data_IF_426413177733
#
_entry.id   IF_426413177733
#
_cell.length_a   1.000
_cell.length_b   1.000
_cell.length_c   1.000
_cell.angle_alpha   90.00
_cell.angle_beta   90.00
_cell.angle_gamma   90.00
#
_symmetry.space_group_name_H-M   'P 1'
#
loop_
_entity.id
_entity.type
_entity.pdbx_description
1 polymer ?
#
# COMPACT_ATOMS: atom_id res chain seq x y z
N UNK A 1 -4.78 -17.85 -11.91
CA UNK A 1 -5.77 -17.01 -12.65
C UNK A 1 -5.92 -15.60 -11.81
N UNK A 2 -6.04 -14.50 -12.07
CA UNK A 2 -5.77 -13.90 -10.48
C UNK A 2 -7.53 -14.09 -9.73
N UNK A 3 -7.19 -14.55 -8.69
CA UNK A 3 -8.17 -14.94 -7.99
C UNK A 3 -8.03 -14.42 -6.40
N UNK A 4 -8.77 -15.20 -5.26
CA UNK A 4 -9.03 -14.44 -4.01
C UNK A 4 -7.10 -14.28 -3.49
N UNK A 5 -6.37 -15.18 -3.56
CA UNK A 5 -4.96 -15.43 -3.48
C UNK A 5 -3.57 -14.37 -3.55
N UNK A 6 -4.80 -14.19 -4.63
CA UNK A 6 -3.59 -12.75 -5.64
C UNK A 6 -4.19 -11.33 -4.39
N UNK A 7 -2.95 -11.06 -4.62
CA UNK A 7 -2.39 -9.47 -4.24
C UNK A 7 -1.86 -8.51 -5.15
N UNK A 8 -2.74 -7.74 -5.27
CA UNK A 8 -2.34 -6.26 -6.30
C UNK A 8 -2.17 -5.09 -5.15
N UNK A 9 -0.67 -4.38 -5.02
CA UNK A 9 0.11 -3.66 -4.74
C UNK A 9 0.26 -2.23 -5.27
N UNK A 10 -0.69 -1.40 -5.27
CA UNK A 10 -0.36 -0.33 -6.17
C UNK A 10 0.27 0.76 -5.16
N UNK A 11 1.46 1.68 -5.50
CA UNK A 11 2.06 2.66 -5.24
C UNK A 11 1.73 4.10 -5.06
N UNK A 12 0.32 4.47 -5.74
CA UNK A 12 -0.93 5.09 -6.22
C UNK A 12 -1.60 5.65 -4.76
N UNK A 13 -1.41 6.09 -4.35
CA UNK A 13 -2.58 6.63 -3.43
C UNK A 13 -3.81 7.51 -3.91
N UNK A 14 -3.72 8.54 -4.67
CA UNK A 14 -4.64 9.54 -4.79
C UNK A 14 -4.66 9.17 -6.73
N UNK A 15 -6.06 9.14 -6.97
CA UNK A 15 -6.93 8.58 -6.66
C UNK A 15 -7.03 6.84 -5.72
N UNK A 16 -7.94 7.16 -4.41
CA UNK A 16 -8.28 5.67 -3.34
C UNK A 16 -7.52 4.31 -4.21
N UNK A 17 -8.75 4.55 -5.47
CA UNK A 17 -8.43 3.64 -6.16
C UNK A 17 -8.53 4.11 -7.78
N UNK A 18 -7.08 2.97 -8.13
CA UNK A 18 -7.04 3.16 -10.00
C UNK A 18 -7.68 2.03 -10.59
N UNK A 19 -7.45 2.62 -11.47
CA UNK A 19 -7.90 1.47 -13.00
C UNK A 19 -7.34 -0.33 -12.61
N UNK A 20 -6.16 -0.31 -12.42
CA UNK A 20 -5.49 -1.04 -11.98
C UNK A 20 -5.77 -2.12 -11.26
N UNK A 21 -6.39 -1.09 -9.68
CA UNK A 21 -7.24 -1.87 -8.64
C UNK A 21 -8.45 -2.52 -9.10
N UNK A 22 -9.17 -1.46 -9.64
CA UNK A 22 -10.21 -1.79 -10.08
C UNK A 22 -10.84 -3.01 -10.91
N UNK A 23 -9.55 -3.21 -11.99
CA UNK A 23 -9.39 -3.91 -12.57
C UNK A 23 -9.06 -6.30 -11.90
N UNK A 24 -8.36 -5.35 -10.87
CA UNK A 24 -7.77 -6.47 -9.86
C UNK A 24 -8.81 -6.89 -8.49
N UNK A 25 -9.80 -6.27 -8.75
CA UNK A 25 -10.84 -6.38 -7.66
C UNK A 25 -11.70 -7.07 -8.80
N UNK A 26 -12.27 -6.80 -9.74
CA UNK A 26 -13.45 -7.35 -10.62
C UNK A 26 -12.79 -8.73 -11.03
N UNK A 27 -11.54 -8.96 -10.57
CA UNK A 27 -10.81 -10.83 -10.95
C UNK A 27 -11.10 -11.74 -9.52
N UNK A 28 -11.45 -10.89 -8.95
CA UNK A 28 -11.16 -11.66 -7.06
C UNK A 28 -10.42 -11.51 -6.39
N UNK A 29 -9.15 -10.25 -7.27
CA UNK A 29 -8.13 -10.35 -6.11
C UNK A 29 -7.71 -9.18 -5.43
N UNK A 30 -7.59 -9.73 -4.12
CA UNK A 30 -6.75 -8.78 -3.16
C UNK A 30 -6.67 -7.39 -3.51
N UNK A 31 -6.68 -6.21 -3.66
CA UNK A 31 -6.47 -4.86 -3.60
C UNK A 31 -5.60 -3.93 -2.51
N UNK A 32 -4.62 -3.45 -2.51
CA UNK A 32 -3.89 -2.24 -1.45
C UNK A 32 -3.36 -1.05 -2.65
N UNK A 33 -3.52 -0.24 -1.89
CA UNK A 33 -3.19 1.33 -2.32
C UNK A 33 -1.87 1.49 -1.69
N UNK A 34 -0.90 2.86 -1.86
CA UNK A 34 0.25 3.67 -2.03
C UNK A 34 0.13 4.19 -0.59
N UNK A 35 -1.31 3.99 0.66
CA UNK A 35 -1.43 5.30 1.46
C UNK A 35 -0.69 4.50 2.23
N UNK A 36 -0.87 3.37 2.73
CA UNK A 36 -0.34 2.68 4.09
C UNK A 36 1.28 2.91 4.48
N UNK A 37 1.71 2.48 2.73
CA UNK A 37 3.09 2.60 2.56
C UNK A 37 3.87 4.22 3.11
N UNK A 38 3.14 5.05 2.55
CA UNK A 38 3.54 6.58 2.65
C UNK A 38 3.81 6.67 4.39
N UNK A 39 2.58 6.05 4.60
CA UNK A 39 2.48 6.69 6.00
C UNK A 39 3.44 5.99 7.01
N UNK A 40 3.82 4.57 6.38
CA UNK A 40 4.67 3.80 7.32
C UNK A 40 6.22 4.38 7.24
N UNK A 41 6.15 5.00 5.75
CA UNK A 41 7.85 5.83 5.36
C UNK A 41 7.84 7.01 6.66
N UNK A 42 6.91 7.66 6.26
CA UNK A 42 6.69 8.92 7.21
C UNK A 42 7.24 8.76 8.86
N UNK A 43 6.36 8.13 9.49
CA UNK A 43 6.79 7.00 10.54
C UNK A 43 7.45 6.61 10.87
N UNK A 44 8.57 5.87 10.05
CA UNK A 44 9.93 5.54 10.26
C UNK A 44 11.07 6.62 10.06
N UNK A 45 10.92 7.29 9.58
CA UNK A 45 11.37 8.81 9.09
C UNK A 45 11.56 9.58 10.55
N UNK A 46 10.79 9.69 10.97
CA UNK A 46 10.26 10.46 12.00
C UNK A 46 11.08 9.81 13.49
N UNK A 47 11.00 8.34 13.65
CA UNK A 47 11.55 7.68 14.15
C UNK A 47 13.34 7.87 13.99
N UNK A 48 13.88 8.19 12.82
CA UNK A 48 15.26 8.46 12.53
C UNK A 48 15.24 9.22 13.21
N UNK A 49 14.74 10.59 12.85
CA UNK A 49 14.83 12.54 13.06
C UNK A 49 15.07 12.40 14.03
N UNK A 50 13.85 11.70 15.78
CA UNK A 50 13.75 12.11 16.92
C UNK A 50 14.78 11.19 17.76
N UNK A 51 15.96 10.37 16.72
CA UNK A 51 16.84 9.61 17.85
C UNK A 51 16.31 8.38 18.37
N UNK A 52 15.06 7.86 18.16
CA UNK A 52 14.48 7.03 18.94
C UNK A 52 14.99 5.68 18.41
N UNK A 53 16.22 5.47 17.66
CA UNK A 53 16.43 3.98 17.66
C UNK A 53 16.56 3.48 18.76
N UNK A 54 15.89 2.23 18.43
CA UNK A 54 15.29 0.65 19.63
C UNK A 54 16.53 0.69 19.99
N UNK A 55 16.46 1.15 21.62
CA UNK A 55 17.40 0.15 22.66
C UNK A 55 16.94 -1.17 22.30
#
# INVERSE_FOLDING_TARGET
AMDSHTLLYDLLYNPDETLFMAKGREHGAIVKNGLEMLLLQAFASWEFWEGEEQK
#
